data_IF_017209387481
#
_entry.id   IF_017209387481
#
_cell.length_a   1.000
_cell.length_b   1.000
_cell.length_c   1.000
_cell.angle_alpha   90.00
_cell.angle_beta   90.00
_cell.angle_gamma   90.00
#
_symmetry.space_group_name_H-M   'P 1'
#
loop_
_entity.id
_entity.type
_entity.pdbx_description
1 polymer ?
#
# COMPACT_ATOMS: atom_id res chain seq x y z
N UNK A 1 -7.67 -13.71 12.06
CA UNK A 1 -7.97 -13.65 10.81
C UNK A 1 -8.19 -15.33 10.51
N UNK A 2 -9.86 -14.94 10.62
CA UNK A 2 -10.74 -15.99 10.41
C UNK A 2 -10.81 -16.57 8.84
N UNK A 3 -10.30 -17.68 7.89
CA UNK A 3 -10.68 -17.83 6.45
C UNK A 3 -12.58 -18.38 7.12
N UNK A 4 -12.98 -17.66 6.48
CA UNK A 4 -14.22 -18.42 6.42
C UNK A 4 -14.70 -18.66 4.87
N UNK A 5 -14.91 -19.76 4.49
CA UNK A 5 -15.24 -20.41 2.88
C UNK A 5 -16.68 -20.03 3.19
N UNK A 6 -16.99 -18.86 2.60
CA UNK A 6 -18.05 -18.69 2.30
C UNK A 6 -18.09 -19.07 0.95
N UNK A 7 -18.62 -20.36 0.66
CA UNK A 7 -19.87 -20.42 -0.67
C UNK A 7 -20.47 -19.25 -0.83
N UNK A 8 -20.27 -18.28 -1.93
CA UNK A 8 -21.35 -17.19 -2.76
C UNK A 8 -22.68 -18.04 -2.86
N UNK A 9 -23.69 -18.44 -2.23
CA UNK A 9 -24.89 -19.00 -3.08
C UNK A 9 -25.80 -18.08 -3.71
N UNK A 10 -25.39 -16.97 -3.86
CA UNK A 10 -26.71 -15.91 -4.26
C UNK A 10 -26.01 -15.39 -5.79
N UNK A 11 -25.22 -15.69 -6.57
CA UNK A 11 -24.80 -15.02 -8.03
C UNK A 11 -23.70 -15.80 -8.46
N UNK A 12 -23.78 -16.90 -8.15
CA UNK A 12 -22.48 -17.79 -9.00
C UNK A 12 -23.19 -19.18 -9.99
N UNK A 13 -23.80 -18.71 -11.03
CA UNK A 13 -23.77 -19.77 -12.50
C UNK A 13 -23.25 -21.11 -12.14
N UNK A 14 -23.36 -22.38 -12.24
CA UNK A 14 -22.64 -23.72 -12.33
C UNK A 14 -21.17 -22.98 -13.74
N UNK A 15 -21.65 -22.51 -14.75
CA UNK A 15 -20.54 -22.06 -15.91
C UNK A 15 -19.77 -21.36 -15.18
N UNK A 16 -19.78 -20.53 -14.17
CA UNK A 16 -18.89 -19.80 -13.79
C UNK A 16 -17.69 -20.44 -12.71
N UNK A 17 -19.01 -21.36 -11.69
CA UNK A 17 -17.73 -22.07 -11.09
C UNK A 17 -17.02 -23.04 -11.59
N UNK A 18 -17.58 -23.32 -12.76
CA UNK A 18 -16.51 -24.21 -13.51
C UNK A 18 -15.01 -23.53 -14.14
N UNK A 19 -15.33 -22.41 -14.46
CA UNK A 19 -14.29 -21.92 -15.27
C UNK A 19 -13.63 -21.18 -13.78
N UNK A 20 -13.85 -20.88 -13.02
CA UNK A 20 -13.21 -20.05 -12.25
C UNK A 20 -13.18 -21.43 -10.57
N UNK A 21 -12.79 -22.59 -10.42
CA UNK A 21 -13.20 -23.49 -9.70
C UNK A 21 -12.14 -23.20 -8.39
N UNK A 22 -11.10 -22.20 -8.51
CA UNK A 22 -9.99 -22.11 -7.42
C UNK A 22 -10.32 -20.45 -6.89
N UNK A 23 -12.13 -20.22 -6.64
CA UNK A 23 -12.46 -18.99 -6.04
C UNK A 23 -12.57 -18.90 -4.94
N UNK A 24 -11.46 -17.71 -3.97
CA UNK A 24 -11.97 -17.47 -2.79
C UNK A 24 -12.56 -16.36 -2.51
N UNK A 25 -13.00 -16.51 -1.57
CA UNK A 25 -14.02 -14.98 -1.15
C UNK A 25 -13.84 -14.51 0.28
N UNK A 26 -13.79 -13.09 0.41
CA UNK A 26 -12.89 -12.83 1.79
C UNK A 26 -13.62 -11.25 2.12
N UNK A 27 -14.35 -11.46 3.02
CA UNK A 27 -15.02 -10.01 3.54
C UNK A 27 -13.79 -9.30 4.44
N UNK A 28 -13.92 -8.01 3.95
CA UNK A 28 -13.20 -6.92 4.88
C UNK A 28 -13.51 -6.12 5.63
N UNK A 29 -13.60 -6.61 7.06
CA UNK A 29 -14.25 -4.92 8.40
C UNK A 29 -13.61 -4.00 8.13
N UNK A 30 -13.97 -2.76 7.89
CA UNK A 30 -13.50 -1.40 7.82
C UNK A 30 -14.34 -0.95 9.02
N UNK A 31 -12.84 -0.56 10.21
CA UNK A 31 -13.21 0.34 10.99
C UNK A 31 -14.08 1.70 11.19
N UNK A 32 -14.15 2.22 9.94
CA UNK A 32 -15.04 3.58 9.41
C UNK A 32 -16.04 3.36 8.40
N UNK A 33 -16.06 2.32 8.18
CA UNK A 33 -17.50 2.21 7.64
C UNK A 33 -18.45 1.17 8.03
N UNK A 34 -19.56 1.01 7.58
CA UNK A 34 -20.43 -0.38 8.17
C UNK A 34 -20.86 -0.95 6.92
N UNK A 35 -20.14 -0.53 6.04
CA UNK A 35 -19.81 -1.24 4.41
C UNK A 35 -18.52 -2.36 5.19
N UNK A 36 -18.98 -3.85 4.71
CA UNK A 36 -17.72 -4.83 4.30
C UNK A 36 -17.30 -5.04 3.39
N UNK A 37 -16.19 -4.62 2.50
CA UNK A 37 -16.02 -4.75 0.76
C UNK A 37 -15.32 -6.56 0.68
N UNK A 38 -16.17 -7.19 -0.49
CA UNK A 38 -16.02 -8.28 -0.73
C UNK A 38 -14.21 -8.30 -1.49
N UNK A 39 -13.55 -8.91 -1.26
CA UNK A 39 -12.70 -9.61 -2.13
C UNK A 39 -13.10 -11.09 -2.97
N UNK A 40 -12.80 -11.24 -4.37
CA UNK A 40 -13.04 -12.20 -5.27
C UNK A 40 -11.66 -12.10 -6.09
N UNK A 41 -11.01 -13.26 -5.36
CA UNK A 41 -10.11 -14.35 -5.74
C UNK A 41 -9.90 -14.87 -6.56
N UNK A 42 -10.03 -15.29 -7.67
CA UNK A 42 -10.07 -16.38 -9.01
C UNK A 42 -8.49 -16.59 -9.28
N UNK A 43 -7.66 -17.38 -9.17
CA UNK A 43 -6.36 -18.34 -8.73
C UNK A 43 -6.39 -18.49 -10.43
N UNK A 44 -6.38 -17.45 -11.36
CA UNK A 44 -5.74 -18.10 -12.47
C UNK A 44 -4.55 -17.94 -12.89
N UNK A 45 -3.84 -19.08 -13.02
CA UNK A 45 -2.39 -19.43 -13.41
C UNK A 45 -1.43 -18.57 -14.38
N UNK A 46 -1.96 -17.40 -14.04
CA UNK A 46 -1.13 -16.42 -15.09
C UNK A 46 -0.10 -15.81 -13.77
N UNK A 47 1.23 -17.00 -13.90
CA UNK A 47 2.39 -16.46 -13.55
C UNK A 47 2.16 -15.02 -13.75
N UNK A 48 2.75 -14.04 -12.64
CA UNK A 48 3.28 -12.91 -13.58
C UNK A 48 4.38 -12.84 -14.45
N UNK A 49 4.12 -12.71 -15.78
CA UNK A 49 5.29 -12.67 -16.05
C UNK A 49 6.34 -11.65 -15.64
N UNK A 50 7.61 -12.32 -16.05
CA UNK A 50 8.91 -11.52 -15.31
C UNK A 50 8.64 -10.13 -15.28
N UNK A 51 9.14 -9.11 -14.14
CA UNK A 51 8.83 -8.29 -14.03
C UNK A 51 9.95 -7.38 -14.97
N UNK A 52 9.68 -7.07 -16.16
CA UNK A 52 10.47 -6.11 -16.97
C UNK A 52 11.14 -5.00 -16.11
N UNK A 53 12.61 -5.21 -16.25
CA UNK A 53 13.30 -4.16 -15.91
C UNK A 53 13.08 -2.83 -16.52
N UNK A 54 12.25 -2.32 -15.94
CA UNK A 54 11.79 -0.56 -16.29
C UNK A 54 13.26 -0.19 -15.26
N UNK A 55 13.57 1.02 -15.82
CA UNK A 55 14.60 1.71 -15.60
C UNK A 55 14.56 2.51 -14.08
N UNK A 56 14.72 2.84 -13.39
CA UNK A 56 14.43 3.95 -11.93
C UNK A 56 13.27 4.78 -12.11
N UNK A 57 12.03 4.34 -11.46
CA UNK A 57 10.90 5.16 -11.84
C UNK A 57 10.62 5.59 -9.72
N UNK A 58 10.27 7.03 -9.70
CA UNK A 58 10.35 7.79 -8.06
C UNK A 58 8.70 7.41 -8.02
N UNK A 59 8.81 6.96 -6.77
CA UNK A 59 7.25 6.57 -5.97
C UNK A 59 6.73 7.72 -4.89
N UNK A 60 5.50 8.06 -5.49
CA UNK A 60 5.27 9.39 -4.80
C UNK A 60 5.04 9.28 -3.11
N UNK A 61 4.96 8.22 -3.00
CA UNK A 61 4.69 8.19 -1.07
C UNK A 61 5.81 8.11 -0.46
N UNK A 62 6.88 8.46 -1.35
CA UNK A 62 8.60 8.91 -0.65
C UNK A 62 8.43 9.76 -0.13
N UNK A 63 7.54 10.61 -0.63
CA UNK A 63 7.60 12.18 0.00
C UNK A 63 6.72 12.29 0.76
N UNK A 64 6.22 11.24 1.34
CA UNK A 64 5.79 11.03 2.97
C UNK A 64 6.55 10.75 4.07
N UNK A 65 7.45 10.39 3.32
CA UNK A 65 8.68 10.18 4.33
C UNK A 65 9.73 11.52 4.60
N UNK A 66 9.58 12.10 5.98
CA UNK A 66 10.50 13.08 6.14
C UNK A 66 11.93 13.29 5.64
N UNK A 67 12.72 12.37 5.71
CA UNK A 67 13.90 11.89 4.89
C UNK A 67 13.98 11.99 3.93
N UNK A 68 12.84 11.93 3.13
CA UNK A 68 13.37 11.94 1.61
C UNK A 68 13.94 13.02 0.59
N UNK A 69 13.30 14.17 1.53
CA UNK A 69 14.17 15.21 1.25
C UNK A 69 15.85 15.64 1.14
N UNK A 70 15.97 14.67 2.40
CA UNK A 70 17.48 14.65 3.11
C UNK A 70 18.65 13.77 1.67
N UNK A 71 17.39 12.31 2.00
CA UNK A 71 18.60 11.71 0.75
C UNK A 71 18.37 12.16 -0.62
N UNK A 72 17.51 12.89 -1.47
CA UNK A 72 17.72 13.46 -2.54
C UNK A 72 18.91 14.06 -2.50
N UNK A 73 18.86 15.26 -1.52
CA UNK A 73 19.67 16.35 -1.41
C UNK A 73 21.47 16.04 -1.33
N UNK A 74 21.35 14.91 -0.51
CA UNK A 74 22.75 14.29 0.09
C UNK A 74 22.81 13.38 -1.23
N UNK A 75 22.63 12.27 -2.08
CA UNK A 75 22.85 12.31 -3.41
C UNK A 75 23.16 12.76 -4.58
N UNK A 76 22.16 14.25 -4.48
CA UNK A 76 23.02 15.33 -5.71
C UNK A 76 23.95 15.96 -5.43
N UNK A 77 24.63 16.49 -4.15
CA UNK A 77 26.03 16.70 -3.83
C UNK A 77 27.31 15.14 -3.60
N UNK A 78 26.96 13.93 -3.60
CA UNK A 78 27.79 12.95 -3.34
C UNK A 78 28.81 13.32 -5.29
N UNK A 79 28.10 13.51 -6.19
CA UNK A 79 28.27 13.48 -7.33
C UNK A 79 29.33 14.39 -8.01
N UNK A 80 30.73 13.70 -8.85
CA UNK A 80 31.72 14.62 -8.50
C UNK A 80 31.39 15.15 -9.94
N UNK A 81 32.70 15.79 -10.20
CA UNK A 81 32.98 17.62 -11.18
C UNK A 81 34.01 16.24 -11.88
N UNK A 82 33.61 16.42 -13.62
CA UNK A 82 34.07 16.14 -14.53
C UNK A 82 33.34 16.06 -15.78
N UNK A 83 34.00 16.50 -16.63
CA UNK A 83 32.99 16.29 -18.07
C UNK A 83 32.52 17.89 -18.53
N UNK A 84 31.44 17.59 -19.59
CA UNK A 84 30.35 18.37 -19.94
C UNK A 84 29.40 18.63 -19.01
N UNK A 85 28.58 20.04 -18.79
CA UNK A 85 27.11 20.14 -17.65
C UNK A 85 26.55 18.70 -18.04
N UNK A 86 26.04 18.33 -19.38
CA UNK A 86 25.30 17.11 -19.43
C UNK A 86 25.67 15.93 -19.14
N UNK A 87 26.85 15.75 -18.69
CA UNK A 87 27.42 14.19 -18.79
C UNK A 87 26.96 14.79 -17.00
N UNK A 88 27.79 15.43 -16.46
CA UNK A 88 27.84 16.06 -14.86
C UNK A 88 26.31 15.72 -14.41
N UNK A 89 24.75 16.15 -14.94
CA UNK A 89 23.48 16.27 -14.89
C UNK A 89 23.06 14.74 -14.99
N UNK A 90 23.55 14.35 -15.86
CA UNK A 90 23.55 13.00 -15.71
C UNK A 90 24.10 11.86 -14.93
N UNK A 91 24.74 11.99 -14.65
CA UNK A 91 25.30 11.59 -13.68
C UNK A 91 24.38 11.32 -12.25
N UNK A 92 24.75 12.87 -11.77
CA UNK A 92 23.84 12.90 -10.98
C UNK A 92 22.05 12.68 -10.54
N UNK A 93 21.37 12.35 -11.79
CA UNK A 93 20.15 11.56 -11.61
C UNK A 93 20.45 10.47 -11.45
N UNK A 94 21.37 9.70 -12.11
CA UNK A 94 21.89 8.56 -12.13
C UNK A 94 21.92 7.86 -10.82
N UNK A 95 22.72 8.52 -9.83
CA UNK A 95 23.27 8.52 -8.48
C UNK A 95 22.01 8.79 -8.12
N UNK A 96 21.60 9.98 -7.76
CA UNK A 96 20.29 10.17 -6.94
C UNK A 96 19.49 8.99 -7.39
N UNK A 97 18.63 8.99 -8.39
CA UNK A 97 17.73 7.55 -8.70
C UNK A 97 18.16 6.32 -7.97
N UNK A 98 19.96 5.69 -7.77
CA UNK A 98 20.12 4.42 -6.87
C UNK A 98 19.70 4.73 -5.96
N UNK A 99 20.41 5.69 -5.30
CA UNK A 99 19.88 6.07 -3.96
C UNK A 99 19.02 6.15 -3.14
N UNK A 100 18.35 6.38 -3.96
CA UNK A 100 16.46 6.93 -3.79
C UNK A 100 15.41 5.28 -3.67
N UNK A 101 16.29 4.66 -4.98
CA UNK A 101 15.88 3.05 -5.06
C UNK A 101 16.18 2.27 -4.03
N UNK A 102 17.66 2.52 -3.40
CA UNK A 102 17.73 1.44 -2.36
C UNK A 102 17.21 1.78 -0.99
N UNK A 103 17.20 3.46 -0.75
CA UNK A 103 16.41 3.94 0.28
C UNK A 103 14.94 3.31 0.72
N UNK A 104 14.40 3.87 -0.83
CA UNK A 104 12.85 3.48 -1.41
C UNK A 104 12.73 2.28 -0.86
N UNK A 105 13.53 1.36 -1.07
CA UNK A 105 13.00 -0.25 -1.21
C UNK A 105 12.89 -0.73 0.34
N UNK A 106 13.73 -0.20 1.50
CA UNK A 106 13.05 -0.08 2.81
C UNK A 106 12.23 0.35 2.86
N UNK A 107 11.36 1.19 2.55
CA UNK A 107 10.09 2.10 2.88
C UNK A 107 9.21 1.83 1.63
N UNK A 108 9.23 0.46 1.34
CA UNK A 108 7.90 0.12 0.39
C UNK A 108 7.75 -1.35 0.51
N UNK A 109 8.01 -1.23 1.57
CA UNK A 109 6.49 -2.34 2.10
C UNK A 109 5.61 -1.62 2.93
N UNK A 110 4.17 -1.37 2.87
CA UNK A 110 3.42 -0.41 3.41
C UNK A 110 3.48 -1.41 4.65
N UNK A 111 3.79 -0.98 5.57
CA UNK A 111 4.12 -1.73 6.98
C UNK A 111 2.56 -2.41 7.16
N UNK A 112 2.89 -4.15 6.95
CA UNK A 112 1.45 -4.46 7.19
C UNK A 112 0.96 -5.35 7.88
N UNK A 113 2.29 -5.69 8.96
CA UNK A 113 2.54 -6.12 10.22
C UNK A 113 1.70 -5.45 11.21
N UNK A 114 2.60 -3.80 10.86
CA UNK A 114 2.47 -2.79 12.16
C UNK A 114 0.29 -2.03 11.49
N UNK A 115 0.15 -2.34 10.53
CA UNK A 115 -1.21 -1.88 10.12
C UNK A 115 -2.23 -3.10 10.47
N UNK A 116 -1.88 -4.34 10.78
CA UNK A 116 -2.68 -5.34 10.83
C UNK A 116 -2.00 -5.29 12.84
N UNK A 117 -1.31 -5.14 13.41
CA UNK A 117 -1.19 -4.72 14.97
C UNK A 117 -2.21 -3.68 15.46
N UNK A 118 -2.58 -2.11 14.43
CA UNK A 118 -3.29 -1.30 15.06
C UNK A 118 -4.51 -1.48 15.14
N UNK A 119 -4.79 -2.59 13.83
CA UNK A 119 -6.15 -2.74 13.32
C UNK A 119 -6.78 -4.00 14.68
N UNK A 120 -5.79 -4.33 14.94
CA UNK A 120 -6.54 -5.13 16.35
C UNK A 120 -6.37 -4.66 17.50
N UNK A 121 -5.69 -3.12 17.63
CA UNK A 121 -5.74 -2.95 18.80
C UNK A 121 -6.61 -1.90 18.72
N UNK A 122 -7.39 -1.21 17.68
CA UNK A 122 -8.67 -0.62 16.94
C UNK A 122 -9.99 -1.66 17.67
N UNK A 123 -9.71 -3.18 17.46
CA UNK A 123 -10.95 -3.81 18.02
C UNK A 123 -10.74 -4.53 19.74
N UNK A 124 -9.74 -4.32 19.89
CA UNK A 124 -9.42 -4.48 21.43
C UNK A 124 -10.45 -3.84 22.27
N UNK A 125 -10.13 -2.35 22.13
CA UNK A 125 -10.32 -1.00 22.52
C UNK A 125 -11.91 -1.04 22.53
N UNK A 126 -11.91 -1.14 20.98
CA UNK A 126 -13.87 -1.04 20.65
C UNK A 126 -14.33 -2.59 21.98
N UNK A 127 -13.80 -3.51 21.53
CA UNK A 127 -14.43 -4.46 22.82
C UNK A 127 -14.41 -3.61 24.39
N UNK A 128 -13.37 -2.95 24.84
CA UNK A 128 -13.11 -2.78 26.04
C UNK A 128 -14.21 -1.73 26.61
N UNK A 129 -13.84 -1.84 27.84
CA UNK A 129 -14.76 -0.40 28.81
C UNK A 129 -14.58 0.70 28.52
N UNK A 130 -15.81 1.35 28.75
CA UNK A 130 -15.76 2.81 28.14
C UNK A 130 -15.14 4.24 28.68
N UNK A 131 -14.20 3.60 29.23
CA UNK A 131 -13.08 4.78 30.13
C UNK A 131 -12.49 5.60 28.91
N UNK A 132 -12.16 7.28 29.82
CA UNK A 132 -11.73 8.16 29.03
C UNK A 132 -10.41 7.53 28.62
N UNK A 133 -9.48 6.93 29.24
CA UNK A 133 -8.39 6.40 28.84
C UNK A 133 -8.16 5.50 27.85
N UNK A 134 -9.13 5.06 27.71
CA UNK A 134 -9.35 4.04 26.29
C UNK A 134 -10.04 4.79 25.06
N UNK A 135 -11.04 5.42 25.25
CA UNK A 135 -11.17 6.71 24.07
C UNK A 135 -10.24 7.32 24.02
N UNK A 136 -9.56 7.83 24.74
CA UNK A 136 -8.32 8.70 24.32
C UNK A 136 -7.41 7.70 23.34
N UNK A 137 -6.66 6.50 23.60
CA UNK A 137 -5.79 5.56 23.26
C UNK A 137 -6.55 5.07 22.38
N UNK A 138 -7.91 5.01 21.84
CA UNK A 138 -8.32 4.98 20.56
C UNK A 138 -8.62 5.79 19.05
N UNK A 139 -8.42 6.97 19.56
CA UNK A 139 -8.36 7.97 18.76
C UNK A 139 -7.14 8.76 18.38
N UNK A 140 -6.19 7.91 19.30
CA UNK A 140 -4.61 7.82 19.00
C UNK A 140 -4.19 6.73 17.70
N UNK A 141 -4.51 5.32 18.31
CA UNK A 141 -4.55 4.06 17.18
C UNK A 141 -4.79 4.73 15.96
N UNK A 142 -6.45 4.88 15.78
CA UNK A 142 -6.92 4.84 15.14
C UNK A 142 -6.55 6.14 14.00
N UNK A 143 -6.29 7.43 14.35
CA UNK A 143 -5.24 7.84 13.51
C UNK A 143 -3.67 7.90 13.14
N UNK A 144 -2.94 6.70 13.66
CA UNK A 144 -1.94 6.38 13.34
C UNK A 144 -2.04 5.34 12.12
N UNK A 145 -3.15 4.38 12.20
CA UNK A 145 -3.41 3.29 11.05
C UNK A 145 -4.23 4.28 10.31
N UNK A 146 -4.94 5.21 10.23
CA UNK A 146 -5.38 5.91 8.99
C UNK A 146 -4.19 6.75 7.82
N UNK A 147 -2.89 7.27 8.81
CA UNK A 147 -2.47 7.45 7.80
C UNK A 147 -1.14 6.14 7.76
N UNK A 148 -0.94 5.63 7.50
CA UNK A 148 -0.40 4.07 7.26
C UNK A 148 -1.30 3.66 6.25
N UNK A 149 -2.83 3.67 6.28
CA UNK A 149 -3.62 2.82 5.27
C UNK A 149 -3.67 4.16 4.20
N UNK A 150 -3.15 5.46 4.66
CA UNK A 150 -3.40 6.43 3.35
C UNK A 150 -2.04 6.47 2.54
N UNK A 151 -0.79 6.08 3.04
CA UNK A 151 0.51 5.22 2.35
C UNK A 151 0.40 4.32 1.58
N UNK A 152 -0.22 3.43 2.07
CA UNK A 152 -0.79 2.47 1.72
C UNK A 152 -1.90 2.42 0.47
N UNK A 153 -2.43 3.35 0.13
CA UNK A 153 -3.92 3.66 -1.38
C UNK A 153 -2.64 4.25 -1.59
N UNK A 154 -1.86 5.40 -1.32
CA UNK A 154 -0.75 5.97 -2.50
C UNK A 154 0.01 4.93 -3.41
N UNK A 155 0.73 4.31 -2.58
CA UNK A 155 1.52 2.68 -3.09
C UNK A 155 0.79 2.31 -4.09
N UNK A 156 -0.73 1.71 -3.66
CA UNK A 156 -1.55 1.16 -4.86
C UNK A 156 -1.52 1.92 -5.59
N UNK A 157 -2.32 3.08 -5.51
CA UNK A 157 -2.75 3.99 -6.82
C UNK A 157 -1.79 4.04 -7.83
N UNK A 158 -0.56 4.30 -7.69
CA UNK A 158 0.67 4.47 -8.47
C UNK A 158 1.03 2.99 -8.97
N UNK A 159 0.88 1.71 -9.04
CA UNK A 159 1.34 0.56 -9.26
C UNK A 159 0.10 -0.40 -9.92
N UNK A 160 -1.14 0.25 -9.25
CA UNK A 160 -2.24 -0.21 -9.88
C UNK A 160 -2.63 -0.16 -11.32
N UNK A 161 -2.09 1.00 -12.01
CA UNK A 161 -2.67 1.60 -13.37
C UNK A 161 -3.37 1.75 -13.60
N UNK A 162 -4.38 1.78 -12.50
CA UNK A 162 -5.73 2.27 -12.62
C UNK A 162 -6.05 3.72 -12.95
N UNK A 163 -6.04 3.94 -14.00
CA UNK A 163 -6.88 5.76 -14.02
C UNK A 163 -7.53 6.44 -13.49
N UNK A 164 -8.67 5.75 -13.24
CA UNK A 164 -9.77 5.72 -12.40
C UNK A 164 -10.69 5.72 -10.96
N UNK A 165 -9.41 5.52 -10.20
CA UNK A 165 -9.54 5.83 -8.81
C UNK A 165 -9.13 7.13 -8.45
N UNK A 166 -10.31 8.19 -8.92
CA UNK A 166 -10.50 9.70 -8.43
C UNK A 166 -11.12 9.18 -7.91
N UNK A 167 -10.43 9.61 -6.10
CA UNK A 167 -11.24 9.74 -5.29
C UNK A 167 -12.95 9.42 -4.45
N UNK A 168 -13.41 8.22 -4.07
CA UNK A 168 -14.64 7.91 -3.89
C UNK A 168 -15.10 8.75 -2.93
N UNK A 169 -16.12 9.54 -3.57
CA UNK A 169 -17.02 10.67 -3.34
C UNK A 169 -17.81 10.37 -2.18
N UNK A 170 -17.78 11.10 -0.96
CA UNK A 170 -18.33 11.49 0.11
C UNK A 170 -20.26 11.08 -0.37
N UNK A 171 -20.73 9.60 0.29
CA UNK A 171 -21.99 9.25 0.74
C UNK A 171 -22.46 9.22 2.26
#
# INVERSE_FOLDING_TARGET
MKEVNLNIPATSTEDWRDKFPLTTVTHLSSHASDHAPIILQTRTDRKFQNRRNYGFKFEESWLLWNDCEEVVKDAWEKSSNGGSALAITKKKIETCGAELRTWGASKTHPDSEEIKRLQKRVEELNSADCTVENRAEFLEVSKCLDNLLRQQEIYWHQRSRIPWLKHGGYC
#
